data_IF_137276391900
#
_entry.id   IF_137276391900
#
_cell.length_a   1.000
_cell.length_b   1.000
_cell.length_c   1.000
_cell.angle_alpha   90.00
_cell.angle_beta   90.00
_cell.angle_gamma   90.00
#
_symmetry.space_group_name_H-M   'P 1'
#
loop_
_entity.id
_entity.type
_entity.pdbx_description
1 polymer ?
#
# COMPACT_ATOMS: atom_id res chain seq x y z
N UNK A 1 -21.13 -0.19 -13.90
CA UNK A 1 -19.99 0.88 -14.52
C UNK A 1 -19.44 0.15 -12.98
N UNK A 2 -18.17 -0.25 -13.16
CA UNK A 2 -17.31 -0.32 -11.96
C UNK A 2 -16.67 0.79 -12.01
N UNK A 3 -17.09 1.57 -10.56
CA UNK A 3 -16.08 2.94 -9.96
C UNK A 3 -14.68 2.52 -9.65
N UNK A 4 -13.53 3.22 -10.19
CA UNK A 4 -12.43 3.27 -9.72
C UNK A 4 -11.82 3.32 -8.19
N UNK A 5 -11.62 2.55 -7.36
CA UNK A 5 -11.40 2.98 -6.22
C UNK A 5 -10.75 4.46 -6.14
N UNK A 6 -11.14 5.38 -4.94
CA UNK A 6 -10.21 6.66 -4.49
C UNK A 6 -8.60 6.07 -3.44
N UNK A 7 -8.03 7.11 -3.52
CA UNK A 7 -6.94 7.05 -2.52
C UNK A 7 -7.62 6.80 -1.02
N UNK A 8 -8.55 7.99 -0.56
CA UNK A 8 -9.04 8.08 0.75
C UNK A 8 -9.69 6.44 1.25
N UNK A 9 -10.36 5.67 -0.05
CA UNK A 9 -11.03 4.44 0.13
C UNK A 9 -9.84 3.27 0.64
N UNK A 10 -8.65 3.67 -0.57
CA UNK A 10 -7.15 2.69 -0.50
C UNK A 10 -6.81 2.79 0.90
N UNK A 11 -6.20 3.78 1.18
CA UNK A 11 -6.17 4.13 2.84
C UNK A 11 -6.65 4.07 3.97
N UNK A 12 -8.40 3.88 3.84
CA UNK A 12 -8.97 3.95 4.32
C UNK A 12 -8.84 2.15 4.66
N UNK A 13 -9.09 0.81 3.69
CA UNK A 13 -9.23 -0.23 4.15
C UNK A 13 -7.74 -0.68 4.29
N UNK A 14 -6.84 -0.17 3.94
CA UNK A 14 -5.50 -0.04 4.48
C UNK A 14 -5.55 -0.53 5.86
N UNK A 15 -6.17 0.85 6.15
CA UNK A 15 -5.80 1.07 7.78
C UNK A 15 -7.06 0.25 8.37
N UNK A 16 -7.78 -0.50 7.95
CA UNK A 16 -9.13 -1.40 8.34
C UNK A 16 -7.88 -2.68 8.50
N UNK A 17 -7.33 -3.02 7.41
CA UNK A 17 -6.50 -4.53 7.59
C UNK A 17 -5.36 -4.15 8.78
N UNK A 18 -4.98 -3.17 8.76
CA UNK A 18 -3.84 -3.29 10.20
C UNK A 18 -4.38 -3.63 11.39
N UNK A 19 -6.04 -2.55 11.34
CA UNK A 19 -6.69 -2.97 12.98
C UNK A 19 -7.16 -4.11 12.93
N UNK A 20 -7.16 -4.53 12.09
CA UNK A 20 -7.47 -6.12 11.81
C UNK A 20 -6.48 -7.14 12.33
N UNK A 21 -5.31 -6.84 12.01
CA UNK A 21 -3.82 -7.76 12.21
C UNK A 21 -3.40 -7.20 13.83
N UNK A 22 -4.14 -6.34 14.89
CA UNK A 22 -3.54 -5.68 16.24
C UNK A 22 -3.36 -6.71 16.89
N UNK A 23 -4.34 -7.47 16.85
CA UNK A 23 -3.83 -8.71 18.05
C UNK A 23 -3.05 -10.07 17.34
N UNK A 24 -3.08 -10.25 16.47
CA UNK A 24 -2.45 -11.51 15.88
C UNK A 24 -1.06 -11.74 16.13
N UNK A 25 -0.59 -12.93 17.13
CA UNK A 25 0.72 -13.06 17.86
C UNK A 25 1.76 -13.03 16.90
N UNK A 26 1.91 -13.37 15.66
CA UNK A 26 2.69 -13.43 14.85
C UNK A 26 3.33 -11.41 15.18
N UNK A 27 2.67 -10.83 15.18
CA UNK A 27 2.73 -9.39 15.38
C UNK A 27 2.64 -8.32 16.45
N UNK A 28 3.06 -9.61 17.76
CA UNK A 28 3.06 -8.32 18.99
C UNK A 28 4.12 -7.53 18.80
N UNK A 29 4.77 -8.02 18.29
CA UNK A 29 6.11 -6.65 18.62
C UNK A 29 6.47 -5.48 17.87
N UNK A 30 5.33 -5.17 16.65
CA UNK A 30 5.17 -3.93 16.07
C UNK A 30 3.99 -3.20 16.24
N UNK A 31 4.08 -2.08 16.52
CA UNK A 31 3.17 -0.94 17.07
C UNK A 31 2.45 -0.68 15.92
N UNK A 32 1.15 -1.63 15.89
CA UNK A 32 -0.07 -1.59 14.82
C UNK A 32 -0.56 0.08 14.82
N UNK A 33 -0.90 0.56 16.25
CA UNK A 33 -1.33 1.96 16.24
C UNK A 33 -0.53 2.85 15.44
N UNK A 34 0.83 2.55 15.24
CA UNK A 34 1.26 3.36 14.25
C UNK A 34 1.63 3.09 13.03
N UNK A 35 1.60 1.45 12.88
CA UNK A 35 0.91 1.36 11.24
C UNK A 35 -0.30 1.65 10.72
N UNK A 36 -1.69 1.76 11.65
CA UNK A 36 -2.35 2.42 11.03
C UNK A 36 -2.17 4.12 10.99
N UNK A 37 -1.35 4.27 11.70
CA UNK A 37 -1.16 5.68 11.03
C UNK A 37 -0.33 6.23 9.69
N UNK A 38 0.59 5.31 9.77
CA UNK A 38 0.88 5.25 8.48
C UNK A 38 0.42 5.16 7.21
N UNK A 39 -0.88 3.66 7.48
CA UNK A 39 -1.58 4.00 6.63
C UNK A 39 -2.60 5.28 5.86
N UNK A 40 -2.98 5.72 6.98
CA UNK A 40 -4.08 6.73 6.81
C UNK A 40 -2.95 7.96 5.98
N UNK A 41 -1.79 8.07 6.11
CA UNK A 41 -0.84 9.64 5.79
C UNK A 41 -0.11 9.28 4.87
N UNK A 42 0.25 7.65 4.40
CA UNK A 42 0.86 7.37 3.16
C UNK A 42 0.66 8.21 1.77
N UNK A 43 -0.84 7.34 1.55
CA UNK A 43 -0.67 9.18 -0.02
C UNK A 43 -1.75 10.16 -0.05
N UNK A 44 -1.40 10.64 1.43
CA UNK A 44 -1.53 12.22 1.20
C UNK A 44 -0.88 12.90 0.49
N UNK A 45 0.23 12.55 0.00
CA UNK A 45 0.91 13.58 -1.37
C UNK A 45 -0.18 13.43 -2.68
N UNK A 46 -0.68 12.33 -2.89
CA UNK A 46 -1.86 12.59 -4.05
C UNK A 46 -2.43 13.34 -4.21
N UNK A 47 -2.88 14.29 -3.10
CA UNK A 47 -3.65 15.11 -3.09
C UNK A 47 -2.95 16.57 -3.33
N UNK A 48 -2.27 16.43 -3.85
CA UNK A 48 -1.41 17.49 -4.57
C UNK A 48 -0.74 17.49 -5.97
N UNK A 49 -0.68 15.94 -6.52
CA UNK A 49 -0.44 15.84 -8.02
C UNK A 49 -1.22 14.66 -8.82
N UNK A 50 -1.99 13.91 -7.87
CA UNK A 50 -3.20 12.73 -8.33
C UNK A 50 -2.56 11.82 -8.33
N UNK A 51 -3.64 10.55 -8.52
CA UNK A 51 -2.87 9.08 -8.09
C UNK A 51 -2.56 8.86 -9.62
N UNK A 52 -1.06 8.37 -9.97
CA UNK A 52 -0.43 8.04 -10.65
C UNK A 52 0.02 6.68 -10.57
N UNK A 53 -0.47 6.00 -11.52
CA UNK A 53 -0.41 4.06 -11.16
C UNK A 53 1.17 3.86 -11.18
N UNK A 54 1.21 3.06 -10.98
CA UNK A 54 2.77 2.67 -10.35
C UNK A 54 3.47 2.30 -11.39
N UNK A 55 2.90 1.24 -12.50
CA UNK A 55 3.58 1.05 -13.85
C UNK A 55 3.58 2.43 -14.38
N UNK A 56 3.36 3.96 -14.64
CA UNK A 56 3.73 5.13 -14.99
C UNK A 56 4.60 6.08 -14.49
N UNK A 57 4.32 6.07 -12.74
CA UNK A 57 4.61 6.74 -12.21
C UNK A 57 6.31 6.92 -11.80
N UNK A 58 7.14 7.93 -12.58
CA UNK A 58 8.26 8.34 -12.71
C UNK A 58 9.17 9.07 -11.26
N UNK A 59 10.31 8.86 -11.58
CA UNK A 59 11.20 9.77 -10.49
C UNK A 59 10.90 10.86 -9.96
N UNK A 60 10.35 11.79 -11.38
CA UNK A 60 10.31 13.25 -10.99
C UNK A 60 8.94 13.15 -10.32
N UNK A 61 8.13 12.22 -10.58
CA UNK A 61 6.60 12.52 -10.11
C UNK A 61 6.81 12.16 -8.63
N UNK A 62 7.66 11.28 -8.35
CA UNK A 62 7.79 10.50 -6.94
C UNK A 62 8.45 11.78 -6.15
N UNK A 63 9.30 12.87 -6.55
CA UNK A 63 9.96 13.56 -5.90
C UNK A 63 9.09 15.05 -5.92
N UNK A 64 8.01 15.37 -6.91
CA UNK A 64 7.23 16.40 -6.74
C UNK A 64 6.11 15.85 -5.73
N UNK A 65 5.69 14.85 -5.56
CA UNK A 65 4.80 14.69 -4.38
C UNK A 65 4.99 15.24 -3.12
N UNK A 66 6.59 13.83 -2.63
CA UNK A 66 7.23 14.09 -1.54
C UNK A 66 7.23 16.03 -0.91
N UNK A 67 8.18 16.46 -2.43
CA UNK A 67 8.17 17.74 -2.18
C UNK A 67 7.23 18.76 -1.48
N UNK A 68 6.09 18.55 -2.19
CA UNK A 68 4.67 19.21 -2.21
C UNK A 68 3.89 18.75 -0.64
N UNK A 69 4.24 17.64 -0.43
CA UNK A 69 3.50 16.72 0.56
C UNK A 69 4.56 17.30 1.80
N UNK A 70 5.85 17.35 2.04
CA UNK A 70 6.56 17.89 3.32
C UNK A 70 6.38 19.44 3.46
N UNK A 71 6.14 19.89 2.35
CA UNK A 71 6.05 21.28 2.57
C UNK A 71 4.88 21.62 3.19
N UNK A 72 3.71 21.28 2.82
CA UNK A 72 2.37 21.54 3.23
C UNK A 72 2.65 20.59 5.05
N UNK A 73 3.27 19.59 5.26
CA UNK A 73 3.67 19.42 6.30
C UNK A 73 4.74 20.32 7.77
N UNK A 74 5.50 21.01 6.89
CA UNK A 74 5.89 22.14 7.36
C UNK A 74 5.35 23.42 7.89
N UNK A 75 3.61 23.71 7.10
CA UNK A 75 3.03 24.80 7.75
C UNK A 75 2.46 24.08 9.32
N UNK A 76 2.45 22.95 9.21
CA UNK A 76 1.62 22.25 11.04
C UNK A 76 2.50 22.81 12.19
N UNK A 77 1.85 22.85 13.17
CA UNK A 77 2.27 23.16 14.33
C UNK A 77 3.24 22.88 14.85
N UNK A 78 4.14 22.98 15.73
CA UNK A 78 5.56 22.36 15.98
C UNK A 78 5.27 20.81 16.15
N UNK A 79 4.54 20.54 17.50
CA UNK A 79 4.57 19.02 17.44
C UNK A 79 3.95 17.96 16.21
N UNK A 80 2.63 18.43 15.88
CA UNK A 80 2.39 17.90 14.48
C UNK A 80 3.56 17.58 13.96
N UNK A 81 4.15 18.98 13.51
CA UNK A 81 4.86 18.81 12.14
C UNK A 81 6.40 17.72 12.88
N UNK A 82 6.42 17.85 13.98
CA UNK A 82 7.98 16.99 14.27
C UNK A 82 7.16 15.81 14.28
N UNK A 83 6.03 15.33 14.67
CA UNK A 83 5.23 14.04 14.39
C UNK A 83 5.48 13.15 13.17
N UNK A 84 5.05 14.23 12.00
CA UNK A 84 4.80 13.81 10.95
C UNK A 84 5.97 13.91 9.71
N UNK A 85 6.68 14.28 10.34
CA UNK A 85 8.06 14.58 9.47
C UNK A 85 8.78 13.59 9.66
N UNK A 86 8.74 13.02 11.40
CA UNK A 86 9.26 11.75 11.57
C UNK A 86 8.85 10.19 11.16
N UNK A 87 7.76 10.48 10.92
CA UNK A 87 7.07 9.49 10.44
C UNK A 87 7.29 9.04 9.26
N UNK A 88 7.27 9.94 8.38
CA UNK A 88 7.46 10.42 6.89
C UNK A 88 8.68 9.78 6.03
N UNK A 89 10.00 10.07 7.22
CA UNK A 89 11.08 9.48 7.15
C UNK A 89 11.64 8.61 7.49
N UNK A 90 10.63 7.81 8.41
CA UNK A 90 10.66 6.26 8.79
C UNK A 90 10.23 5.37 7.64
N UNK A 91 8.81 5.58 7.43
CA UNK A 91 8.35 5.61 5.70
C UNK A 91 9.00 5.35 4.77
N UNK A 92 9.98 6.08 4.71
CA UNK A 92 10.90 6.64 3.69
C UNK A 92 12.19 5.46 3.43
N UNK A 93 12.26 5.56 5.14
CA UNK A 93 13.84 4.51 4.89
C UNK A 93 13.55 3.11 5.19
N UNK A 94 11.99 2.59 4.93
CA UNK A 94 11.62 1.29 5.00
C UNK A 94 12.29 0.08 5.99
N UNK A 95 13.07 0.88 7.40
CA UNK A 95 13.90 -0.01 8.40
C UNK A 95 13.13 -0.09 9.81
N UNK A 96 12.24 -0.02 10.19
CA UNK A 96 11.89 -0.88 11.46
C UNK A 96 10.38 -1.34 10.69
N UNK A 97 10.29 -2.28 11.74
CA UNK A 97 8.95 -2.89 11.24
C UNK A 97 7.64 -2.68 10.97
N UNK A 98 7.42 -1.68 11.59
CA UNK A 98 6.08 -0.72 11.31
C UNK A 98 5.85 -0.22 9.73
N UNK A 99 7.06 0.07 9.31
CA UNK A 99 7.40 1.01 7.90
C UNK A 99 7.40 -0.40 7.07
N UNK A 100 7.73 -1.73 7.03
CA UNK A 100 7.71 -2.75 6.62
C UNK A 100 6.70 -3.33 6.47
N UNK A 101 5.95 -3.32 7.64
CA UNK A 101 4.47 -3.73 7.55
C UNK A 101 3.36 -3.33 6.81
N UNK A 102 2.84 -1.55 6.98
CA UNK A 102 2.60 -0.81 6.74
C UNK A 102 2.75 -1.18 4.75
N UNK A 103 3.76 -1.05 4.57
CA UNK A 103 4.26 -1.18 3.38
C UNK A 103 3.96 -2.22 2.23
N UNK A 104 4.19 -3.59 3.18
CA UNK A 104 3.28 -4.61 2.61
C UNK A 104 1.88 -4.79 2.41
N UNK A 105 1.17 -4.07 3.79
CA UNK A 105 0.12 -4.06 3.50
C UNK A 105 -0.46 -3.03 2.27
N UNK A 106 0.36 -2.31 1.74
CA UNK A 106 -0.29 -1.52 0.99
C UNK A 106 -0.14 -2.50 -0.62
N UNK A 107 1.23 -2.78 -0.60
CA UNK A 107 1.18 -3.67 -1.84
C UNK A 107 0.35 -4.62 -1.52
N UNK A 108 -0.19 -5.23 -0.78
CA UNK A 108 -1.38 -6.68 -0.60
C UNK A 108 -2.98 -5.78 -0.86
N UNK A 109 -2.88 -4.62 -0.68
CA UNK A 109 -4.36 -4.29 -0.81
C UNK A 109 -4.64 -3.87 -2.20
N UNK A 110 -3.81 -3.41 -2.83
CA UNK A 110 -3.65 -3.66 -4.32
C UNK A 110 -3.72 -4.67 -5.05
N UNK A 111 -3.04 -5.92 -4.99
CA UNK A 111 -3.33 -6.76 -5.72
C UNK A 111 -4.79 -7.32 -4.88
N UNK A 112 -5.28 -7.37 -3.65
CA UNK A 112 -6.58 -7.90 -3.53
C UNK A 112 -8.11 -6.99 -4.29
N UNK A 113 -7.69 -5.37 -4.29
CA UNK A 113 -8.61 -5.18 -5.11
C UNK A 113 -8.66 -5.14 -6.47
N UNK A 114 -7.24 -5.11 -6.89
CA UNK A 114 -7.29 -5.68 -8.44
C UNK A 114 -7.39 -7.24 -8.39
N UNK A 115 -7.75 -8.24 -7.81
CA UNK A 115 -8.11 -9.27 -7.92
C UNK A 115 -9.72 -9.44 -7.91
N UNK A 116 -10.27 -8.66 -7.38
CA UNK A 116 -11.73 -7.79 -7.06
C UNK A 116 -12.11 -7.28 -8.45
N UNK A 117 -11.22 -6.54 -9.32
CA UNK A 117 -11.73 -6.13 -10.84
C UNK A 117 -12.10 -7.20 -11.42
N UNK A 118 -13.39 -7.11 -12.49
CA UNK A 118 -13.42 -8.06 -13.65
C UNK A 118 -11.80 -8.02 -14.55
N UNK A 119 -12.09 -9.28 -14.82
CA UNK A 119 -10.82 -9.71 -15.27
C UNK A 119 -10.58 -8.90 -16.86
N UNK A 120 -11.39 -8.39 -17.39
CA UNK A 120 -12.23 -7.69 -18.48
C UNK A 120 -11.14 -6.65 -18.97
N UNK A 121 -10.89 -6.14 -17.38
CA UNK A 121 -10.67 -4.54 -17.09
C UNK A 121 -8.80 -5.00 -17.29
N UNK A 122 -8.50 -6.09 -17.03
CA UNK A 122 -6.80 -6.31 -17.36
C UNK A 122 -6.19 -6.50 -18.08
N UNK A 123 -5.18 -5.35 -17.96
CA UNK A 123 -4.33 -4.62 -18.88
C UNK A 123 -3.34 -6.11 -19.13
N UNK A 124 -2.66 -6.65 -20.56
CA UNK A 124 -1.61 -7.72 -20.97
C UNK A 124 -0.63 -7.64 -19.47
N UNK A 125 0.16 -6.47 -19.05
CA UNK A 125 1.41 -6.50 -18.51
C UNK A 125 0.49 -6.76 -16.89
N UNK A 126 -0.94 -6.48 -16.71
CA UNK A 126 -0.96 -6.70 -14.92
C UNK A 126 -1.07 -8.25 -14.63
N UNK A 127 -1.38 -9.26 -15.59
CA UNK A 127 -0.94 -10.39 -15.24
C UNK A 127 0.39 -10.77 -14.71
N UNK A 128 1.80 -10.17 -15.31
CA UNK A 128 2.72 -10.71 -14.69
C UNK A 128 2.99 -9.55 -13.55
N UNK A 129 2.27 -8.15 -13.21
CA UNK A 129 2.63 -7.36 -12.22
C UNK A 129 1.88 -7.64 -11.23
N UNK A 130 0.45 -8.71 -11.26
CA UNK A 130 -0.14 -9.27 -9.99
C UNK A 130 0.67 -10.47 -8.98
N UNK A 131 1.47 -11.02 -9.98
CA UNK A 131 2.71 -12.17 -9.62
C UNK A 131 3.87 -11.59 -8.94
N UNK A 132 4.18 -10.27 -9.14
CA UNK A 132 5.73 -9.64 -8.98
C UNK A 132 5.39 -8.67 -8.53
N UNK A 133 4.26 -7.52 -7.92
CA UNK A 133 4.15 -6.41 -7.49
C UNK A 133 4.35 -6.78 -6.12
N UNK A 134 5.13 -6.02 -5.24
CA UNK A 134 5.17 -6.14 -3.40
C UNK A 134 5.96 -7.25 -3.45
N UNK A 135 6.43 -8.39 -4.31
CA UNK A 135 7.10 -9.44 -3.45
C UNK A 135 7.84 -8.92 -2.58
N UNK A 136 8.91 -8.68 -2.76
CA UNK A 136 10.05 -8.09 -2.14
C UNK A 136 9.55 -7.47 -0.38
N UNK A 137 8.78 -6.37 -0.29
CA UNK A 137 7.77 -5.84 0.68
C UNK A 137 7.23 -7.33 1.35
N UNK A 138 6.79 -8.74 1.09
CA UNK A 138 6.28 -9.32 1.82
C UNK A 138 7.24 -10.27 2.64
N UNK A 139 8.79 -10.06 2.46
CA UNK A 139 9.80 -11.08 2.89
C UNK A 139 10.09 -10.45 4.26
N UNK A 140 9.26 -8.89 4.82
CA UNK A 140 9.60 -8.51 6.45
C UNK A 140 8.61 -9.37 7.51
N UNK A 141 7.82 -10.08 6.94
CA UNK A 141 7.27 -11.24 8.20
C UNK A 141 6.90 -12.28 7.27
N UNK A 142 6.97 -13.76 7.93
CA UNK A 142 6.09 -14.76 7.56
C UNK A 142 5.10 -15.00 7.23
N UNK A 143 4.33 -13.75 8.02
CA UNK A 143 2.90 -13.81 7.82
C UNK A 143 2.38 -13.04 6.73
N UNK A 144 2.99 -12.14 6.02
CA UNK A 144 2.70 -11.46 4.82
C UNK A 144 3.05 -12.65 3.97
N UNK A 145 4.45 -13.12 4.08
CA UNK A 145 4.45 -14.05 2.83
C UNK A 145 3.44 -15.39 2.91
N UNK A 146 2.88 -15.86 4.13
CA UNK A 146 1.27 -16.53 3.84
C UNK A 146 0.51 -16.42 3.00
N UNK A 147 0.07 -14.49 3.71
CA UNK A 147 -1.05 -13.94 2.81
C UNK A 147 -0.80 -13.78 1.19
N UNK A 148 -0.11 -13.54 1.23
CA UNK A 148 0.50 -13.06 -0.46
C UNK A 148 0.34 -14.82 -1.04
N UNK A 149 0.88 -15.62 -1.02
CA UNK A 149 0.85 -17.16 -0.89
C UNK A 149 -0.96 -17.58 -1.42
N UNK A 150 -1.75 -16.87 -0.16
CA UNK A 150 -3.25 -16.94 -0.39
C UNK A 150 -3.81 -15.77 -1.93
N UNK A 151 -3.08 -14.53 -1.60
CA UNK A 151 -3.41 -13.85 -2.49
C UNK A 151 -2.85 -14.53 -4.20
N UNK A 152 -1.73 -15.01 -4.53
CA UNK A 152 -1.51 -15.25 -5.61
C UNK A 152 -2.04 -16.67 -5.88
N UNK A 153 -3.22 -17.20 -5.25
CA UNK A 153 -3.62 -18.66 -5.02
C UNK A 153 -5.08 -18.00 -6.28
N UNK A 154 -5.36 -17.24 -5.23
CA UNK A 154 -6.73 -16.05 -5.69
C UNK A 154 -6.41 -15.97 -7.21
N UNK A 155 -5.45 -15.41 -7.72
CA UNK A 155 -4.61 -14.76 -8.81
C UNK A 155 -5.01 -15.68 -9.67
N UNK A 156 -4.34 -16.60 -9.50
CA UNK A 156 -3.93 -17.93 -10.48
C UNK A 156 -5.52 -18.51 -10.79
N UNK A 157 -6.14 -18.96 -9.48
CA UNK A 157 -7.57 -19.38 -9.85
C UNK A 157 -8.49 -18.12 -10.79
N UNK A 158 -8.27 -17.13 -10.77
CA UNK A 158 -9.02 -16.01 -10.93
C UNK A 158 -8.72 -16.58 -12.95
N UNK A 159 -7.49 -15.91 -13.11
CA UNK A 159 -6.97 -16.24 -14.73
C UNK A 159 -7.25 -17.38 -15.08
N UNK A 160 -7.35 -18.48 -14.58
CA UNK A 160 -7.69 -20.04 -15.11
C UNK A 160 -8.91 -19.91 -15.37
N UNK A 161 -10.12 -19.20 -14.67
CA UNK A 161 -11.54 -19.41 -14.59
C UNK A 161 -12.41 -18.32 -15.53
N UNK A 162 -11.76 -16.78 -15.56
CA UNK A 162 -12.33 -15.91 -16.48
C UNK A 162 -11.32 -15.58 -17.27
N UNK A 163 -10.62 -15.40 -17.52
CA UNK A 163 -9.25 -15.28 -19.19
C UNK A 163 -10.11 -15.69 -20.16
N UNK A 164 -10.78 -15.14 -21.03
CA UNK A 164 -10.76 -15.05 -21.94
C UNK A 164 -9.68 -16.67 -23.00
N UNK A 165 -9.99 -17.48 -24.11
CA UNK A 165 -8.69 -18.01 -24.94
C UNK A 165 -8.50 -17.21 -25.54
#
# INVERSE_FOLDING_TARGET
GVRQESTAEHSWRLALMAMLLKDEEELKDVDMDKVIEMCLIHDLGEAFTGDIPAFEKKDADTKTEVTLYEEWVESFPAAQKEHWMNLLKEMEALETKEAQVYKALDKLEALITHNESPISTWLPLEYDLQMTYGKDNMKCHPYFEKLRQAVDAWTIRKIETEKPE
#
